data_IF_618120080836
#
_entry.id   IF_618120080836
#
_cell.length_a   1.000
_cell.length_b   1.000
_cell.length_c   1.000
_cell.angle_alpha   90.00
_cell.angle_beta   90.00
_cell.angle_gamma   90.00
#
_symmetry.space_group_name_H-M   'P 1'
#
loop_
_entity.id
_entity.type
_entity.pdbx_description
1 polymer ?
#
# COMPACT_ATOMS: atom_id res chain seq x y z
N UNK A 1 -14.14 18.14 -1.66
CA UNK A 1 -12.59 17.79 -2.07
C UNK A 1 -12.02 16.93 -1.98
N UNK A 2 -11.27 16.76 -2.96
CA UNK A 2 -10.79 15.07 -3.51
C UNK A 2 -9.48 14.97 -2.39
N UNK A 3 -9.06 14.21 -1.39
CA UNK A 3 -8.27 14.33 -0.73
C UNK A 3 -6.60 13.14 -1.50
N UNK A 4 -5.43 13.93 -1.42
CA UNK A 4 -4.39 13.29 -2.51
C UNK A 4 -3.60 12.48 -1.58
N UNK A 5 -3.57 12.36 -0.24
CA UNK A 5 -2.42 12.54 0.77
C UNK A 5 -1.98 13.17 1.27
N UNK A 6 -0.63 12.92 1.89
CA UNK A 6 0.49 13.88 2.48
C UNK A 6 1.69 13.95 1.61
N UNK A 7 1.67 12.98 0.43
CA UNK A 7 3.24 13.71 -0.32
C UNK A 7 4.06 12.99 -0.07
N UNK A 8 4.15 11.89 1.00
CA UNK A 8 5.32 11.18 1.56
C UNK A 8 6.06 9.95 0.57
N UNK A 9 4.94 9.36 -0.35
CA UNK A 9 5.20 8.66 -1.42
C UNK A 9 4.76 8.91 -2.60
N UNK A 10 5.04 8.57 -3.76
CA UNK A 10 4.61 8.53 -5.45
C UNK A 10 3.08 7.75 -5.04
N UNK A 11 2.72 6.61 -4.66
CA UNK A 11 1.74 5.58 -4.71
C UNK A 11 1.04 5.70 -3.86
N UNK A 12 -0.34 5.15 -3.75
CA UNK A 12 -1.24 4.55 -2.60
C UNK A 12 -0.64 3.44 -1.96
N UNK A 13 -1.32 3.58 -0.92
CA UNK A 13 -0.59 1.96 -0.02
C UNK A 13 -1.95 1.42 0.01
N UNK A 14 -2.01 0.34 0.31
CA UNK A 14 -2.84 -0.95 0.52
C UNK A 14 -2.43 -1.54 1.49
N UNK A 15 -2.97 -1.38 2.60
CA UNK A 15 -2.26 -2.00 4.00
C UNK A 15 -2.98 -3.67 4.46
N UNK A 16 -2.45 -4.21 5.06
CA UNK A 16 -2.82 -5.42 5.73
C UNK A 16 -3.08 -6.54 4.22
N UNK A 17 -2.15 -6.54 3.44
CA UNK A 17 -2.42 -7.62 2.37
C UNK A 17 -1.88 -8.94 3.21
N UNK A 18 -2.64 -10.14 2.93
CA UNK A 18 -2.27 -11.79 3.36
C UNK A 18 -2.91 -11.48 5.33
N UNK A 19 -3.39 -10.29 5.33
CA UNK A 19 -3.67 -10.39 6.89
C UNK A 19 -4.30 -11.58 7.45
N UNK A 20 -3.93 -12.23 8.49
CA UNK A 20 -4.97 -13.46 9.06
C UNK A 20 -6.67 -12.76 9.72
N UNK A 21 -6.55 -11.85 9.67
CA UNK A 21 -7.74 -10.74 9.82
C UNK A 21 -8.59 -10.46 8.63
N UNK A 22 -8.29 -11.00 7.55
CA UNK A 22 -8.77 -10.56 5.89
C UNK A 22 -9.42 -11.77 5.45
N UNK A 23 -10.70 -12.22 6.29
CA UNK A 23 -10.97 -13.68 5.47
C UNK A 23 -11.71 -13.32 4.14
N UNK A 24 -12.09 -11.77 3.56
CA UNK A 24 -12.63 -11.58 2.37
C UNK A 24 -11.58 -11.34 0.94
N UNK A 25 -10.01 -11.43 1.01
CA UNK A 25 -9.15 -11.26 0.23
C UNK A 25 -9.46 -9.71 0.07
N UNK A 26 -9.99 -8.87 1.11
CA UNK A 26 -10.02 -7.65 0.53
C UNK A 26 -8.73 -6.81 0.14
N UNK A 27 -7.88 -7.05 0.92
CA UNK A 27 -6.30 -5.86 -0.17
C UNK A 27 -5.89 -6.18 -0.86
N UNK A 28 -6.07 -7.27 -1.57
CA UNK A 28 -6.01 -7.92 -2.97
C UNK A 28 -6.48 -7.67 -3.98
N UNK A 29 -8.12 -7.85 -3.48
CA UNK A 29 -9.22 -7.20 -4.05
C UNK A 29 -9.00 -5.71 -4.17
N UNK A 30 -8.71 -4.82 -3.84
CA UNK A 30 -8.04 -3.63 -3.50
C UNK A 30 -7.05 -3.16 -4.64
N UNK A 31 -6.09 -4.06 -4.50
CA UNK A 31 -4.93 -3.57 -5.23
C UNK A 31 -5.04 -4.12 -6.40
N UNK A 32 -5.89 -4.76 -6.93
CA UNK A 32 -6.38 -5.69 -8.28
C UNK A 32 -7.28 -4.38 -8.73
N UNK A 33 -8.48 -3.51 -8.63
CA UNK A 33 -8.95 -2.55 -8.62
C UNK A 33 -8.24 -1.59 -8.72
N UNK A 34 -7.45 -1.15 -7.88
CA UNK A 34 -6.57 -0.02 -8.41
C UNK A 34 -5.70 0.16 -9.61
N UNK A 35 -4.72 -1.56 -9.79
CA UNK A 35 -4.44 -1.28 -10.94
C UNK A 35 -5.05 -1.44 -12.08
N UNK A 36 -6.19 -1.86 -11.96
CA UNK A 36 -7.28 -1.72 -13.44
C UNK A 36 -7.64 -0.15 -14.08
N UNK A 37 -7.32 0.67 -12.81
CA UNK A 37 -8.03 1.73 -12.44
C UNK A 37 -6.65 2.83 -13.52
N UNK A 38 -6.05 1.98 -13.44
CA UNK A 38 -4.29 2.71 -13.72
C UNK A 38 -4.01 3.72 -12.08
N UNK A 39 -3.92 3.28 -11.12
CA UNK A 39 -3.65 4.20 -9.92
C UNK A 39 -2.51 2.91 -9.42
N UNK A 40 -0.91 3.64 -9.64
CA UNK A 40 -0.09 3.18 -8.84
C UNK A 40 -0.59 2.76 -7.46
N UNK A 41 -0.71 1.69 -6.60
CA UNK A 41 -0.04 1.17 -5.90
C UNK A 41 0.67 0.18 -4.92
N UNK A 42 0.98 0.17 -3.88
CA UNK A 42 2.01 -0.68 -3.26
C UNK A 42 1.20 -1.33 -2.16
N UNK A 43 0.86 -2.89 -1.96
CA UNK A 43 0.28 -3.57 -0.79
C UNK A 43 1.80 -3.44 0.17
N UNK A 44 1.08 -3.31 1.26
CA UNK A 44 1.75 -4.14 2.55
C UNK A 44 1.01 -4.95 3.30
N UNK A 45 1.99 -6.26 3.76
CA UNK A 45 1.83 -7.15 5.12
C UNK A 45 1.99 -6.80 6.15
N UNK A 46 1.43 -6.95 7.00
CA UNK A 46 1.10 -6.94 8.56
C UNK A 46 2.64 -6.31 9.32
N UNK A 47 3.67 -7.04 8.44
CA UNK A 47 5.04 -7.27 8.97
C UNK A 47 5.97 -6.19 8.20
N UNK A 48 5.18 -5.29 7.49
CA UNK A 48 6.05 -4.85 6.66
C UNK A 48 6.06 -3.04 6.84
N UNK A 49 6.80 -2.33 6.50
CA UNK A 49 6.72 -0.92 7.26
C UNK A 49 7.31 -0.22 5.50
N UNK A 50 6.72 1.17 5.34
CA UNK A 50 7.45 1.96 4.06
C UNK A 50 8.49 2.84 5.30
N UNK A 51 9.61 3.17 4.93
CA UNK A 51 10.33 4.09 5.20
C UNK A 51 10.48 5.10 4.70
N UNK A 52 10.67 6.21 4.65
CA UNK A 52 10.95 7.35 4.30
C UNK A 52 12.55 8.06 4.35
N UNK A 53 13.21 8.38 4.44
CA UNK A 53 14.34 9.15 5.22
C UNK A 53 15.49 9.75 4.21
N UNK A 54 16.40 10.35 4.29
CA UNK A 54 17.34 11.23 4.03
C UNK A 54 17.90 10.38 2.70
N UNK A 55 18.08 8.76 2.73
CA UNK A 55 18.51 7.99 1.90
C UNK A 55 17.26 7.58 0.85
N UNK A 56 16.22 7.99 1.41
CA UNK A 56 15.19 7.82 0.16
C UNK A 56 13.85 6.94 0.90
N UNK A 57 13.19 6.03 -0.58
CA UNK A 57 12.03 5.28 0.15
C UNK A 57 12.55 3.84 0.34
N UNK A 58 12.55 3.28 1.48
CA UNK A 58 12.70 1.56 1.32
C UNK A 58 11.44 0.92 1.97
N UNK A 59 11.09 -0.37 1.67
CA UNK A 59 10.70 -1.41 2.34
C UNK A 59 11.34 -2.14 2.76
N UNK A 60 10.43 -2.24 4.54
CA UNK A 60 11.40 -3.35 5.34
C UNK A 60 10.63 -4.86 5.52
N UNK A 61 10.60 -5.40 5.88
CA UNK A 61 10.09 -7.26 6.07
C UNK A 61 9.86 -8.10 5.23
N UNK A 62 10.64 -7.89 4.73
CA UNK A 62 10.89 -9.42 3.15
C UNK A 62 11.35 -10.13 3.96
#
# INVERSE_FOLDING_TARGET
PVWSGLGLVDFSVVPHLDSVLDEKDSGWATLRRLRREGIEAHGLTDSQAIVVDDSGTTILGA
#
